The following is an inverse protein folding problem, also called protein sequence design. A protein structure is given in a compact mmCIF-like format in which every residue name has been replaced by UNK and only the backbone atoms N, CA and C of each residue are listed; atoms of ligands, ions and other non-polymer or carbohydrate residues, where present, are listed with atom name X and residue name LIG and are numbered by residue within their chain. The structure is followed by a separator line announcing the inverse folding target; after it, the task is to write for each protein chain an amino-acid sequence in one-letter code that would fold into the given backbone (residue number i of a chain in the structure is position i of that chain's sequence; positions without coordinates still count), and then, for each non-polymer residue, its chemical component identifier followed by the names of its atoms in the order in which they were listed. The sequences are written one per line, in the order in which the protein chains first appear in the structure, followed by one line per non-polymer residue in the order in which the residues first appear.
data_IF_147010208140
#
_entry.id   IF_147010208140
#
_cell.length_a   1.000
_cell.length_b   1.000
_cell.length_c   1.000
_cell.angle_alpha   90.00
_cell.angle_beta   90.00
_cell.angle_gamma   90.00
#
_symmetry.space_group_name_H-M   'P 1'
#
loop_
_entity.id
_entity.type
_entity.pdbx_description
1 polymer ?
#
# COMPACT_ATOMS: atom_id res chain seq x y z
N UNK A 1 -7.27 -1.04 -24.89
CA UNK A 1 -7.16 -1.15 -23.52
C UNK A 1 -6.37 -2.42 -22.83
N UNK A 2 -5.81 -3.15 -23.72
CA UNK A 2 -4.97 -4.08 -23.04
C UNK A 2 -3.60 -3.74 -22.44
N UNK A 3 -2.80 -2.44 -23.01
CA UNK A 3 -1.69 -2.21 -22.66
C UNK A 3 -1.32 -1.38 -21.25
N UNK A 4 -2.74 -0.16 -20.43
CA UNK A 4 -2.76 -0.15 -19.09
C UNK A 4 -2.28 -0.88 -18.15
N UNK A 5 -2.40 -2.27 -17.87
CA UNK A 5 -2.29 -3.05 -17.33
C UNK A 5 -0.94 -3.82 -16.99
N UNK A 6 0.00 -3.28 -18.06
CA UNK A 6 1.61 -3.66 -18.04
C UNK A 6 2.03 -2.74 -17.76
N UNK A 7 2.23 -1.22 -17.72
CA UNK A 7 2.68 -0.67 -17.05
C UNK A 7 3.30 -0.66 -15.63
N UNK A 8 1.96 -1.20 -14.07
CA UNK A 8 1.84 -0.88 -13.58
C UNK A 8 2.55 -1.70 -12.69
N UNK A 9 4.04 -2.19 -12.83
CA UNK A 9 5.02 -2.85 -12.30
C UNK A 9 5.96 -2.41 -11.07
N UNK A 10 5.84 -1.32 -11.63
CA UNK A 10 6.86 -0.41 -10.49
C UNK A 10 5.90 0.51 -9.73
N UNK A 11 6.52 0.83 -8.47
CA UNK A 11 5.86 1.61 -7.56
C UNK A 11 7.05 2.90 -7.91
N UNK A 12 5.63 4.01 -7.69
CA UNK A 12 5.95 5.24 -8.30
C UNK A 12 6.99 6.18 -6.73
N UNK A 13 7.78 7.24 -7.11
CA UNK A 13 8.32 7.73 -6.12
C UNK A 13 7.72 8.57 -4.85
N UNK A 14 6.26 8.81 -5.52
CA UNK A 14 5.28 9.08 -4.82
C UNK A 14 4.91 8.19 -3.61
N UNK A 15 5.01 6.52 -4.49
CA UNK A 15 4.49 5.59 -3.65
C UNK A 15 5.53 5.35 -2.64
N UNK A 16 6.67 5.49 -2.80
CA UNK A 16 7.56 5.43 -1.94
C UNK A 16 7.38 6.50 -0.36
N UNK A 17 7.43 7.57 -0.95
CA UNK A 17 7.10 8.50 -0.10
C UNK A 17 5.94 8.51 0.80
N UNK A 18 5.02 8.14 0.23
CA UNK A 18 3.42 7.56 1.08
C UNK A 18 3.97 6.42 2.20
N UNK A 19 4.36 5.29 1.69
CA UNK A 19 4.87 4.52 2.45
C UNK A 19 5.73 4.94 3.42
N UNK A 20 7.15 5.23 2.82
CA UNK A 20 7.74 6.28 4.57
C UNK A 20 6.99 6.72 5.49
N UNK A 21 6.11 7.91 4.98
CA UNK A 21 5.54 8.69 5.42
C UNK A 21 4.32 7.61 6.90
N UNK A 22 4.04 6.10 6.23
CA UNK A 22 2.81 5.45 7.06
C UNK A 22 4.19 4.83 8.26
N UNK A 23 4.94 4.47 7.76
CA UNK A 23 6.33 4.03 8.98
C UNK A 23 6.74 4.77 9.46
N UNK A 24 7.18 5.79 9.22
CA UNK A 24 7.33 7.11 10.11
C UNK A 24 6.39 7.50 11.23
N UNK A 25 4.97 7.22 11.02
CA UNK A 25 4.02 7.46 12.07
C UNK A 25 3.63 6.51 13.05
N UNK A 26 3.54 5.25 12.05
CA UNK A 26 3.56 3.56 13.03
C UNK A 26 4.93 3.87 13.98
N UNK A 27 6.42 4.24 13.57
CA UNK A 27 7.55 4.60 14.29
C UNK A 27 7.15 5.35 15.76
N UNK A 28 6.47 6.58 15.29
CA UNK A 28 6.21 7.43 16.29
C UNK A 28 5.25 6.64 17.91
N UNK A 29 4.01 6.48 16.96
CA UNK A 29 2.89 6.14 17.97
C UNK A 29 3.64 4.65 18.36
N UNK A 30 4.46 4.03 18.03
CA UNK A 30 5.13 2.70 18.88
C UNK A 30 6.59 3.07 20.14
N UNK A 31 6.77 4.40 19.48
CA UNK A 31 8.02 4.94 20.68
C UNK A 31 6.95 5.77 21.61
N UNK A 32 6.08 6.34 21.63
CA UNK A 32 5.62 6.90 22.49
C UNK A 32 4.57 5.94 23.25
N UNK A 33 4.36 4.63 23.12
CA UNK A 33 3.99 3.64 23.79
C UNK A 33 4.91 2.85 24.51
N UNK A 34 6.49 2.24 23.77
CA UNK A 34 7.49 2.14 24.42
C UNK A 34 8.12 2.86 25.76
N UNK A 35 8.22 4.12 25.66
CA UNK A 35 8.25 5.09 26.66
C UNK A 35 7.28 5.39 27.55
N UNK A 36 6.04 5.21 27.56
CA UNK A 36 5.09 5.26 28.64
C UNK A 36 5.48 3.84 29.44
N UNK A 37 5.45 2.92 29.34
CA UNK A 37 5.71 1.87 29.82
C UNK A 37 7.60 1.89 30.29
N UNK A 38 8.38 2.76 30.42
CA UNK A 38 9.59 2.66 30.58
C UNK A 38 10.05 3.90 31.60
N UNK A 39 9.20 4.99 31.21
CA UNK A 39 9.12 6.55 32.14
C UNK A 39 8.01 6.38 33.21
N UNK A 40 8.11 6.16 34.49
CA UNK A 40 7.01 6.62 35.01
C UNK A 40 6.24 7.79 35.31
N UNK A 41 7.60 8.75 34.98
CA UNK A 41 6.64 10.06 34.86
C UNK A 41 6.27 10.56 33.48
N UNK A 42 6.22 9.57 32.52
CA UNK A 42 5.79 9.71 30.97
C UNK A 42 4.39 10.09 31.19
N UNK A 43 3.40 11.06 30.24
CA UNK A 43 2.06 10.89 30.24
C UNK A 43 2.44 10.44 28.93
N UNK A 44 1.91 9.52 28.12
CA UNK A 44 1.49 9.22 27.07
C UNK A 44 0.22 9.88 26.36
N UNK A 45 0.91 10.98 25.20
CA UNK A 45 -0.72 11.25 24.78
C UNK A 45 -1.65 10.47 24.03
N UNK A 46 -3.10 11.08 24.20
CA UNK A 46 -3.89 9.92 23.80
C UNK A 46 -3.58 9.15 22.47
N UNK A 47 -3.37 8.21 21.78
CA UNK A 47 -3.06 7.85 20.00
C UNK A 47 -4.27 7.68 20.02
N UNK A 48 -5.54 6.92 20.22
CA UNK A 48 -7.02 7.49 19.56
C UNK A 48 -6.70 8.24 17.65
N UNK A 49 -6.86 9.78 17.98
CA UNK A 49 -6.72 10.40 16.76
C UNK A 49 -5.67 10.00 15.87
N UNK A 50 -4.89 9.74 16.01
CA UNK A 50 -3.68 9.62 15.41
C UNK A 50 -4.02 8.23 14.77
N UNK A 51 -3.95 7.26 15.51
CA UNK A 51 -4.37 5.34 14.87
C UNK A 51 -5.71 5.97 14.02
N UNK A 52 -6.57 6.49 14.39
CA UNK A 52 -7.79 6.58 13.21
C UNK A 52 -7.52 7.25 12.04
N UNK A 53 -6.62 8.68 11.73
CA UNK A 53 -6.44 8.93 10.66
C UNK A 53 -5.02 8.39 9.98
N UNK A 54 -4.14 6.96 10.83
CA UNK A 54 -3.32 6.20 10.08
C UNK A 54 -4.28 5.12 10.03
N UNK A 55 -5.09 4.75 10.05
CA UNK A 55 -6.55 3.58 9.23
C UNK A 55 -7.61 3.97 8.34
N UNK A 56 -7.40 5.10 8.91
CA UNK A 56 -8.63 6.02 7.36
C UNK A 56 -7.63 6.33 6.10
N UNK A 57 -6.30 6.23 6.17
CA UNK A 57 -5.20 6.75 4.94
C UNK A 57 -4.82 5.68 4.87
N UNK A 58 -4.52 4.48 5.28
CA UNK A 58 -4.10 2.97 5.19
C UNK A 58 -4.29 2.03 5.73
N UNK A 59 -5.75 1.44 5.31
CA UNK A 59 -6.58 0.68 5.43
C UNK A 59 -5.44 -0.64 6.14
N UNK A 60 -5.64 -1.32 7.34
CA UNK A 60 -5.06 -2.50 8.04
C UNK A 60 -3.77 -2.03 8.64
N UNK A 61 -3.29 -0.92 8.73
CA UNK A 61 -1.73 -0.57 8.75
C UNK A 61 -1.73 -0.62 10.72
N UNK A 62 -3.40 -0.43 11.65
CA UNK A 62 -3.18 -1.20 13.01
C UNK A 62 -2.98 -2.66 13.34
N UNK A 63 -3.18 -3.26 12.35
CA UNK A 63 -2.56 -4.49 12.25
C UNK A 63 -1.29 -4.84 12.34
N UNK A 64 -0.96 -4.33 10.99
CA UNK A 64 0.49 -3.60 11.46
C UNK A 64 1.43 -3.12 12.29
N UNK A 65 0.52 -2.65 13.01
CA UNK A 65 1.16 -2.12 14.26
C UNK A 65 1.36 -2.72 15.39
N UNK A 66 0.34 -3.42 15.48
CA UNK A 66 0.05 -4.87 16.66
C UNK A 66 1.16 -5.79 16.11
N UNK A 67 1.90 -6.08 14.82
CA UNK A 67 2.35 -7.24 14.62
C UNK A 67 3.90 -7.11 14.30
N UNK A 68 4.45 -6.03 13.96
CA UNK A 68 5.24 -5.35 13.75
C UNK A 68 6.17 -4.84 14.72
N UNK A 69 7.45 -5.75 15.09
CA UNK A 69 8.22 -5.04 16.26
C UNK A 69 9.06 -3.42 15.55
N UNK A 70 9.72 -3.18 16.51
CA UNK A 70 10.20 -1.49 16.08
C UNK A 70 11.13 -1.52 15.50
N UNK A 71 12.37 -2.86 15.76
CA UNK A 71 13.62 -3.10 14.53
C UNK A 71 12.78 -3.03 13.41
N UNK A 72 12.09 -4.29 13.07
CA UNK A 72 11.49 -4.00 11.76
C UNK A 72 10.68 -2.51 11.07
N UNK A 73 9.59 -2.31 11.48
CA UNK A 73 9.49 -0.33 11.34
C UNK A 73 11.03 0.19 11.33
N UNK A 74 11.92 0.42 12.00
CA UNK A 74 12.95 1.13 11.50
C UNK A 74 13.74 0.35 10.03
N UNK A 75 13.62 -1.18 10.38
CA UNK A 75 14.31 -1.11 9.06
C UNK A 75 13.98 -1.05 7.55
N UNK A 76 12.57 -0.90 7.72
CA UNK A 76 11.49 -0.56 6.72
C UNK A 76 11.56 0.73 5.86
N UNK A 77 11.76 1.68 6.61
CA UNK A 77 12.18 3.29 6.88
C UNK A 77 13.41 3.29 6.38
N UNK A 78 14.54 2.42 6.95
CA UNK A 78 15.99 2.76 6.20
C UNK A 78 16.06 2.15 4.61
N UNK A 79 15.59 0.88 4.68
CA UNK A 79 15.37 0.47 3.30
C UNK A 79 14.27 1.55 1.99
N UNK A 80 13.29 2.10 2.66
CA UNK A 80 12.85 3.36 1.66
C UNK A 80 13.49 4.37 1.83
N UNK A 81 14.30 4.95 2.30
CA UNK A 81 15.12 6.05 2.65
C UNK A 81 16.38 5.52 1.03
N UNK A 82 16.92 4.28 1.16
CA UNK A 82 17.76 4.16 0.29
C UNK A 82 16.63 4.36 -1.19
N UNK A 83 15.89 3.44 -1.28
CA UNK A 83 14.98 3.41 -2.13
C UNK A 83 14.98 4.83 -2.79
N UNK A 84 14.65 5.97 -2.02
CA UNK A 84 14.35 7.38 -2.20
C UNK A 84 15.48 8.19 -2.70
N UNK A 85 16.35 7.85 -2.20
CA UNK A 85 17.79 8.92 -2.02
C UNK A 85 17.90 8.72 -3.69
N UNK A 86 17.98 7.20 -4.26
CA UNK A 86 18.09 6.68 -5.98
C UNK A 86 17.27 7.95 -7.05
N UNK A 87 15.80 7.64 -6.54
CA UNK A 87 14.90 8.06 -7.59
C UNK A 87 15.14 9.47 -7.77
N UNK A 88 15.71 10.35 -6.49
CA UNK A 88 16.02 11.71 -6.67
C UNK A 88 17.32 12.06 -7.72
N UNK A 89 18.59 10.96 -7.16
CA UNK A 89 19.88 11.60 -7.69
C UNK A 89 19.90 11.49 -9.63
N UNK A 90 18.71 10.65 -9.86
CA UNK A 90 18.05 10.52 -11.41
C UNK A 90 17.78 11.37 -11.90
N UNK A 91 16.40 12.12 -10.90
CA UNK A 91 15.97 12.92 -11.53
C UNK A 91 16.91 14.85 -11.95
N UNK A 92 17.87 14.87 -11.41
CA UNK A 92 18.36 15.95 -11.49
C UNK A 92 19.80 15.57 -12.60
N UNK A 93 20.31 14.55 -12.80
CA UNK A 93 20.67 13.85 -14.14
C UNK A 93 20.73 14.23 -15.41
N UNK A 94 19.28 13.96 -15.48
CA UNK A 94 18.34 13.97 -16.69
C UNK A 94 18.14 14.95 -17.68
N UNK A 95 19.21 16.48 -17.22
CA UNK A 95 18.76 17.28 -18.20
C UNK A 95 19.44 18.13 -19.17
N UNK A 96 20.02 17.08 -19.95
CA UNK A 96 21.05 17.33 -20.95
C UNK A 96 21.10 16.06 -21.80
N UNK A 97 20.70 16.32 -22.87
CA UNK A 97 20.91 14.78 -24.28
C UNK A 97 20.02 14.07 -24.16
N UNK A 98 19.28 14.27 -25.83
CA UNK A 98 18.13 13.64 -26.50
C UNK A 98 17.63 12.81 -27.18
N UNK A 99 18.29 11.33 -26.71
CA UNK A 99 18.50 9.89 -27.13
C UNK A 99 18.01 8.53 -25.58
N UNK A 100 17.59 8.45 -24.87
CA UNK A 100 16.59 7.71 -24.92
C UNK A 100 17.22 6.30 -24.51
N UNK A 101 18.63 6.05 -23.90
CA UNK A 101 18.83 4.89 -22.87
C UNK A 101 17.79 5.13 -21.98
N UNK A 102 16.70 4.63 -21.89
CA UNK A 102 16.13 2.80 -21.12
C UNK A 102 17.33 2.85 -20.24
N UNK A 103 17.60 3.91 -19.40
CA UNK A 103 17.70 3.74 -17.69
C UNK A 103 16.95 2.79 -17.33
N UNK A 104 17.27 1.59 -17.48
CA UNK A 104 16.75 0.55 -16.54
C UNK A 104 17.05 1.14 -15.65
N UNK A 105 16.98 2.39 -14.78
CA UNK A 105 16.82 2.08 -13.59
C UNK A 105 16.72 0.85 -12.80
N UNK A 106 18.08 -0.06 -12.22
CA UNK A 106 18.30 -1.36 -11.92
C UNK A 106 17.06 -0.79 -10.95
N UNK A 107 15.84 -1.61 -10.87
CA UNK A 107 14.72 -1.83 -10.20
C UNK A 107 15.50 -2.55 -8.44
N UNK A 108 16.93 -2.66 -8.05
CA UNK A 108 17.58 -3.26 -7.11
C UNK A 108 17.74 -2.91 -5.72
N UNK A 109 16.93 -1.25 -5.67
CA UNK A 109 16.58 -0.69 -4.30
C UNK A 109 15.37 -1.27 -3.68
N UNK A 110 14.22 -1.46 -5.02
CA UNK A 110 13.06 -1.45 -4.81
C UNK A 110 13.06 -2.85 -4.38
N UNK A 111 12.54 -3.30 -2.53
CA UNK A 111 12.06 -4.50 -2.54
C UNK A 111 10.63 -4.70 -3.21
N UNK A 112 10.44 -5.80 -3.23
CA UNK A 112 9.19 -6.63 -3.28
C UNK A 112 8.02 -6.41 -2.21
N UNK A 113 8.36 -6.05 -1.13
CA UNK A 113 7.71 -6.16 0.05
C UNK A 113 7.02 -4.44 -0.29
N UNK A 114 7.79 -3.42 -1.27
CA UNK A 114 7.67 -2.10 -1.27
C UNK A 114 6.43 -2.07 -2.31
N UNK A 115 6.97 -2.79 -3.31
CA UNK A 115 5.50 -2.73 -4.43
C UNK A 115 4.48 -3.79 -3.45
N UNK A 116 4.47 -5.01 -3.09
CA UNK A 116 3.37 -5.31 -2.35
C UNK A 116 2.60 -4.62 -1.47
N UNK A 117 3.36 -3.86 -0.73
CA UNK A 117 2.47 -3.28 0.25
C UNK A 117 1.73 -2.22 -0.10
N UNK A 118 2.61 -1.02 -1.22
CA UNK A 118 1.59 -0.11 -1.54
C UNK A 118 0.42 -0.63 -2.51
N UNK A 119 0.91 -1.25 -3.37
CA UNK A 119 -0.59 -1.59 -3.87
C UNK A 119 -1.73 -2.46 -3.39
N UNK A 120 -1.31 -3.12 -2.18
CA UNK A 120 -2.27 -3.51 -1.20
C UNK A 120 -2.91 -2.55 -0.46
N UNK A 121 -2.37 -1.30 -0.13
CA UNK A 121 -3.13 -0.30 0.58
C UNK A 121 -4.00 -0.01 -0.69
N UNK A 122 -3.21 0.66 -1.90
CA UNK A 122 -4.32 1.22 -3.14
C UNK A 122 -5.60 0.32 -3.31
N UNK A 123 -5.15 -1.06 -3.45
CA UNK A 123 -6.45 -2.09 -3.47
C UNK A 123 -7.30 -1.99 -2.66
N UNK A 124 -7.01 -1.80 -1.37
CA UNK A 124 -7.99 -2.06 -0.40
C UNK A 124 -8.46 -0.77 -0.08
N UNK A 125 -8.02 0.39 -0.41
CA UNK A 125 -8.86 1.60 0.12
C UNK A 125 -10.12 1.25 -1.22
N UNK A 126 -9.60 1.20 -2.41
CA UNK A 126 -10.47 1.49 -3.76
C UNK A 126 -11.33 0.22 -3.47
N UNK A 127 -11.37 -0.94 -2.39
CA UNK A 127 -12.05 -1.72 -2.65
C UNK A 127 -13.09 -0.84 -1.33
N UNK A 128 -12.81 -0.62 -0.83
CA UNK A 128 -13.82 0.08 0.67
C UNK A 128 -14.61 0.95 0.46
N UNK A 129 -13.64 1.80 -0.62
CA UNK A 129 -14.50 3.20 -1.27
C UNK A 129 -15.51 2.25 -2.13
N UNK A 130 -15.37 1.44 -3.15
CA UNK A 130 -16.41 1.08 -3.79
C UNK A 130 -17.59 0.17 -2.99
N UNK A 131 -17.11 -0.65 -2.20
CA UNK A 131 -18.01 -0.95 -1.18
C UNK A 131 -19.06 0.09 -0.59
N UNK A 132 -18.48 0.70 0.03
CA UNK A 132 -19.32 1.78 1.14
C UNK A 132 -20.34 2.73 -0.25
N UNK A 133 -19.97 2.98 -1.60
CA UNK A 133 -20.40 3.05 -2.89
C UNK A 133 -21.87 2.50 -3.06
N UNK A 134 -21.30 1.14 -3.26
CA UNK A 134 -22.29 0.28 -3.74
C UNK A 134 -23.38 -0.04 -2.57
N UNK A 135 -23.54 0.43 -1.07
CA UNK A 135 -24.36 0.27 -0.05
C UNK A 135 -24.81 -1.09 -0.49
N UNK A 136 -26.21 -1.26 -0.90
CA UNK A 136 -26.97 -2.54 -0.70
C UNK A 136 -27.25 -3.09 -2.00
N UNK A 137 -26.74 -2.54 -3.05
CA UNK A 137 -25.97 -2.95 -4.47
C UNK A 137 -25.18 -4.02 -4.53
N UNK A 138 -26.27 -5.30 -4.89
CA UNK A 138 -25.47 -6.55 -4.84
C UNK A 138 -25.12 -7.31 -6.20
N UNK A 139 -25.47 -6.36 -7.21
CA UNK A 139 -25.75 -7.07 -8.68
C UNK A 139 -24.70 -6.14 -9.54
N UNK A 140 -23.62 -6.27 -9.91
CA UNK A 140 -22.77 -5.48 -10.63
C UNK A 140 -22.88 -5.63 -11.89
N UNK A 141 -23.84 -4.02 -12.58
CA UNK A 141 -24.64 -3.96 -14.35
C UNK A 141 -23.21 -3.27 -14.36
N UNK A 142 -23.58 -2.99 -15.81
CA UNK A 142 -22.66 -2.40 -16.98
C UNK A 142 -23.43 -0.72 -16.25
N UNK A 143 -24.33 -0.52 -16.19
CA UNK A 143 -25.03 1.07 -15.82
C UNK A 143 -24.56 1.15 -14.26
N UNK A 144 -24.13 0.24 -13.53
CA UNK A 144 -23.38 0.69 -11.92
C UNK A 144 -22.09 0.80 -12.30
N UNK A 145 -21.28 0.02 -13.35
CA UNK A 145 -20.22 0.44 -13.57
C UNK A 145 -19.62 1.77 -14.04
N UNK A 146 -20.49 2.26 -15.41
CA UNK A 146 -20.33 3.52 -15.80
C UNK A 146 -20.89 4.65 -14.49
N UNK A 147 -21.98 4.23 -13.66
CA UNK A 147 -21.98 5.45 -12.09
C UNK A 147 -20.90 5.29 -11.61
N UNK A 148 -20.06 3.96 -11.40
CA UNK A 148 -19.11 4.46 -10.38
C UNK A 148 -18.09 5.45 -10.62
N UNK A 149 -17.52 5.19 -12.42
CA UNK A 149 -16.94 5.73 -12.95
C UNK A 149 -17.17 7.01 -13.14
N UNK A 150 -18.82 7.83 -13.40
CA UNK A 150 -19.01 9.17 -13.00
C UNK A 150 -18.35 9.64 -11.55
N UNK A 151 -19.16 8.74 -10.60
CA UNK A 151 -18.81 9.26 -9.44
C UNK A 151 -17.54 10.02 -8.90
N UNK A 152 -16.50 8.41 -9.52
CA UNK A 152 -14.99 9.40 -9.73
C UNK A 152 -14.72 10.30 -10.50
N UNK A 153 -15.57 10.46 -11.84
CA UNK A 153 -14.92 11.80 -12.58
C UNK A 153 -15.71 13.06 -11.87
N UNK A 154 -16.63 12.73 -11.23
CA UNK A 154 -17.24 14.22 -10.31
C UNK A 154 -16.43 14.22 -9.23
N UNK A 155 -15.46 13.75 -8.74
CA UNK A 155 -15.07 13.83 -7.15
C UNK A 155 -15.56 13.25 -6.39
N UNK A 156 -16.57 12.66 -6.43
CA UNK A 156 -17.30 12.45 -4.94
C UNK A 156 -16.66 11.07 -4.52
N UNK A 157 -15.79 9.79 -5.45
CA UNK A 157 -15.42 8.91 -5.05
C UNK A 157 -13.87 8.60 -5.22
N UNK A 158 -13.04 8.17 -4.42
CA UNK A 158 -11.65 8.42 -4.30
C UNK A 158 -11.35 7.52 -6.06
N UNK A 159 -10.08 7.53 -6.43
CA UNK A 159 -9.55 7.36 -7.50
C UNK A 159 -9.11 6.14 -7.56
N UNK A 160 -8.84 5.33 -6.64
CA UNK A 160 -8.49 3.84 -5.85
C UNK A 160 -9.57 2.78 -6.56
N UNK A 161 -11.35 3.44 -6.39
CA UNK A 161 -12.02 2.87 -6.65
C UNK A 161 -12.51 2.46 -8.35
N UNK A 162 -11.97 2.93 -9.10
CA UNK A 162 -11.59 2.88 -10.69
C UNK A 162 -10.91 1.17 -10.57
N UNK A 163 -9.87 0.92 -9.69
CA UNK A 163 -9.24 -0.22 -9.67
C UNK A 163 -10.70 -1.35 -10.12
N UNK A 164 -11.50 -1.45 -9.40
CA UNK A 164 -12.48 -2.42 -8.84
C UNK A 164 -13.81 -1.86 -10.11
N UNK A 165 -13.98 -1.14 -11.05
CA UNK A 165 -14.78 -1.40 -11.92
C UNK A 165 -15.48 -2.27 -12.71
N UNK A 166 -14.57 -3.07 -13.03
CA UNK A 166 -14.83 -4.38 -13.70
C UNK A 166 -15.02 -5.36 -12.99
N UNK A 167 -14.51 -5.32 -11.87
CA UNK A 167 -14.89 -6.63 -10.53
C UNK A 167 -15.75 -6.22 -9.40
N UNK A 168 -16.72 -5.05 -9.54
CA UNK A 168 -17.67 -5.04 -8.75
C UNK A 168 -18.19 -5.82 -8.15
N UNK A 169 -18.84 -6.97 -8.77
CA UNK A 169 -19.67 -8.41 -8.58
C UNK A 169 -18.65 -8.62 -6.81
N UNK A 170 -17.45 -8.58 -7.22
CA UNK A 170 -16.36 -9.41 -6.37
C UNK A 170 -16.44 -8.51 -5.07
N UNK A 171 -15.92 -7.24 -5.25
CA UNK A 171 -16.53 -6.21 -3.89
C UNK A 171 -17.85 -6.37 -3.20
N UNK A 172 -18.85 -6.03 -4.20
CA UNK A 172 -20.61 -6.55 -3.52
C UNK A 172 -20.41 -7.60 -2.78
N UNK A 173 -20.13 -8.90 -3.33
CA UNK A 173 -20.17 -10.33 -2.52
C UNK A 173 -18.48 -10.55 -2.56
N UNK A 174 -17.87 -10.59 -1.44
CA UNK A 174 -16.56 -10.55 -1.36
C UNK A 174 -16.61 -12.19 -0.80
N UNK A 175 -16.09 -13.63 -1.11
CA UNK A 175 -16.16 -14.71 -0.60
C UNK A 175 -15.74 -14.58 1.12
N UNK A 176 -16.64 -15.31 1.43
CA UNK A 176 -17.10 -15.38 2.97
C UNK A 176 -17.45 -13.95 3.71
N UNK A 177 -17.62 -12.70 2.88
CA UNK A 177 -17.92 -11.90 3.24
C UNK A 177 -16.44 -10.81 3.92
N UNK A 178 -15.13 -11.47 3.29
CA UNK A 178 -13.74 -10.74 3.30
C UNK A 178 -13.55 -10.03 2.26
N UNK A 179 -13.69 -9.06 2.25
CA UNK A 179 -13.27 -8.22 1.28
C UNK A 179 -11.40 -7.99 1.00
N UNK A 180 -10.65 -8.19 2.20
CA UNK A 180 -8.99 -8.65 2.09
C UNK A 180 -9.35 -9.97 1.40
N UNK A 181 -9.99 -10.76 1.25
CA UNK A 181 -9.69 -12.18 0.21
C UNK A 181 -9.88 -12.07 -1.03
N UNK A 182 -11.12 -10.96 -1.35
CA UNK A 182 -11.20 -10.27 -3.00
C UNK A 182 -9.43 -9.22 -2.84
N UNK A 183 -9.22 -8.41 -2.31
CA UNK A 183 -7.85 -7.65 -2.59
C UNK A 183 -6.71 -8.43 -2.65
N UNK A 184 -6.17 -9.58 -1.89
CA UNK A 184 -5.29 -10.72 -1.85
C UNK A 184 -5.27 -11.55 -3.46
N UNK A 185 -6.14 -11.81 -3.42
CA UNK A 185 -6.62 -12.81 -4.83
C UNK A 185 -5.97 -11.87 -6.21
N UNK A 186 -6.32 -10.64 -5.68
CA UNK A 186 -6.15 -9.35 -7.08
C UNK A 186 -4.57 -9.48 -6.89
N UNK A 187 -4.10 -9.18 -6.02
CA UNK A 187 -2.65 -8.70 -5.70
C UNK A 187 -2.09 -9.79 -6.38
N UNK A 188 -2.36 -10.92 -6.34
CA UNK A 188 -1.35 -12.59 -6.35
C UNK A 188 -1.61 -12.43 -8.08
N UNK A 189 -2.86 -11.91 -8.55
CA UNK A 189 -3.02 -12.37 -10.20
C UNK A 189 -1.80 -11.29 -10.99
N UNK A 190 -1.96 -9.78 -9.96
CA UNK A 190 -1.03 -8.64 -10.48
C UNK A 190 0.36 -8.57 -10.44
N UNK A 191 0.95 -9.32 -9.08
CA UNK A 191 2.40 -9.40 -8.91
C UNK A 191 3.40 -10.71 -8.99
N UNK A 192 2.29 -12.02 -9.27
CA UNK A 192 2.59 -13.50 -9.69
C UNK A 192 3.36 -13.55 -7.96
N UNK A 193 3.12 -13.38 -6.87
CA UNK A 193 3.03 -14.03 -5.87
C UNK A 193 2.59 -14.56 -5.11
N UNK A 194 2.33 -15.24 -4.63
CA UNK A 194 1.55 -16.60 -3.85
C UNK A 194 0.67 -16.03 -2.59
N UNK A 195 -0.40 -16.13 -2.19
CA UNK A 195 -1.00 -15.12 -1.12
C UNK A 195 -0.49 -15.19 0.29
N UNK A 196 0.40 -16.49 0.61
CA UNK A 196 1.30 -16.73 1.44
C UNK A 196 2.48 -15.65 1.71
N UNK A 197 3.06 -15.73 1.00
CA UNK A 197 4.40 -14.82 0.77
C UNK A 197 3.78 -13.20 0.69
N UNK A 198 2.41 -13.10 -0.28
CA UNK A 198 2.26 -11.84 -0.18
C UNK A 198 1.49 -10.76 1.68
N UNK A 199 0.76 -12.26 2.52
CA UNK A 199 0.55 -11.67 3.45
C UNK A 199 1.94 -11.49 4.22
N UNK A 200 2.75 -12.62 3.71
CA UNK A 200 4.07 -12.03 5.03
C UNK A 200 4.71 -10.99 4.54
N UNK A 201 4.65 -9.89 3.31
CA UNK A 201 5.22 -9.07 2.68
C UNK A 201 4.56 -8.14 3.35
N UNK A 202 3.14 -8.60 3.43
CA UNK A 202 2.41 -7.19 3.89
C UNK A 202 2.02 -7.31 5.46
N UNK A 203 2.46 -8.43 6.27
CA UNK A 203 1.98 -8.34 7.42
C UNK A 203 3.05 -8.54 8.91
N UNK A 204 3.67 -9.43 8.35
CA UNK A 204 4.67 -10.50 9.02
C UNK A 204 6.48 -10.00 8.48
N UNK A 205 6.74 -8.93 9.34
CA UNK A 205 7.96 -8.50 8.88
C UNK A 205 9.16 -9.37 8.24
N UNK A 206 9.80 -9.06 7.33
CA UNK A 206 10.57 -10.05 6.81
C UNK A 206 11.89 -10.23 8.02
N UNK A 207 12.05 -10.74 8.43
CA UNK A 207 12.94 -11.11 9.32
C UNK A 207 13.97 -11.42 8.18
N UNK A 208 15.33 -10.94 7.95
CA UNK A 208 15.47 -10.74 6.58
C UNK A 208 16.11 -12.41 6.02
N UNK A 209 15.36 -12.75 5.29
CA UNK A 209 16.30 -13.80 4.62
C UNK A 209 17.30 -13.48 3.70
N UNK A 210 18.04 -12.45 4.22
CA UNK A 210 19.38 -12.43 3.00
C UNK A 210 20.64 -12.89 3.70
N UNK A 211 19.99 -13.85 4.99
CA UNK A 211 21.38 -14.78 5.13
C UNK A 211 21.45 -16.02 4.70
N UNK A 212 21.31 -16.08 3.09
CA UNK A 212 21.58 -17.58 2.54
C UNK A 212 22.20 -17.42 0.73
N UNK A 213 22.54 -15.60 0.76
CA UNK A 213 23.55 -15.24 -0.22
C UNK A 213 24.72 -14.91 -0.32
N UNK A 214 25.54 -16.15 0.66
CA UNK A 214 26.68 -16.81 0.17
C UNK A 214 27.10 -17.59 -0.24
#
# INVERSE_FOLDING_TARGET
MSDVLRGHRGISSRDLRELREKYARMLVLRQLHARSREEPDFVEPDPRPEMVALAQRWPGALREIDELDLTTIVGRLEALDRALARTTSHEDEAHDDDERALAHVEQQDVETWMIAQARFHQLLRGALAAKRWLGRERHATSDLRTRLLGAITDGQLANDAALWADELSQVARPPRGRLLLVVFARLERELGIADRELRASVFVGHAASHADRD
#
